data_IF_956303502692
#
_entry.id   IF_956303502692
#
_cell.length_a   1.000
_cell.length_b   1.000
_cell.length_c   1.000
_cell.angle_alpha   90.00
_cell.angle_beta   90.00
_cell.angle_gamma   90.00
#
_symmetry.space_group_name_H-M   'P 1'
#
loop_
_entity.id
_entity.type
_entity.pdbx_description
1 polymer ?
#
# COMPACT_ATOMS: atom_id res chain seq x y z
N UNK A 1 -24.84 -8.77 -5.67
CA UNK A 1 -24.06 -7.94 -4.83
C UNK A 1 -22.74 -8.07 -5.45
N UNK A 2 -22.33 -6.99 -6.44
CA UNK A 2 -20.91 -6.82 -7.03
C UNK A 2 -19.50 -6.43 -5.80
N UNK A 3 -18.20 -7.42 -5.76
CA UNK A 3 -17.83 -7.42 -4.75
C UNK A 3 -16.42 -5.81 -4.74
N UNK A 4 -16.75 -5.71 -3.19
CA UNK A 4 -16.45 -4.10 -3.09
C UNK A 4 -15.32 -3.79 -3.10
N UNK A 5 -14.44 -4.53 -3.87
CA UNK A 5 -13.06 -4.75 -4.45
C UNK A 5 -12.47 -3.11 -4.82
N UNK A 6 -13.30 -2.79 -5.70
CA UNK A 6 -12.30 -1.43 -6.09
C UNK A 6 -12.53 -0.33 -4.74
N UNK A 7 -13.48 -0.32 -4.10
CA UNK A 7 -14.15 0.61 -3.00
C UNK A 7 -13.13 0.08 -1.85
N UNK A 8 -12.84 -1.20 -1.52
CA UNK A 8 -11.65 -1.41 -0.63
C UNK A 8 -10.14 -1.04 -0.95
N UNK A 9 -10.03 -1.38 -2.26
CA UNK A 9 -8.75 -1.08 -2.51
C UNK A 9 -8.38 0.88 -3.22
N UNK A 10 -9.48 0.96 -3.33
CA UNK A 10 -9.40 2.94 -3.49
C UNK A 10 -9.29 3.06 -2.31
N UNK A 11 -9.85 2.97 -0.95
CA UNK A 11 -10.08 3.59 0.32
C UNK A 11 -8.39 3.73 0.90
N UNK A 12 -7.80 1.85 0.81
CA UNK A 12 -6.48 1.74 1.72
C UNK A 12 -5.75 2.70 0.55
N UNK A 13 -5.47 2.40 -0.92
CA UNK A 13 -4.69 3.79 -1.61
C UNK A 13 -4.56 5.39 -1.34
N UNK A 14 -5.91 5.26 -0.77
CA UNK A 14 -6.41 7.22 -0.65
C UNK A 14 -5.43 7.19 0.48
N UNK A 15 -5.65 6.15 1.69
CA UNK A 15 -5.28 6.80 2.77
C UNK A 15 -4.01 6.76 3.13
N UNK A 16 -3.13 5.77 2.43
CA UNK A 16 -1.65 5.41 2.57
C UNK A 16 -1.43 7.30 1.75
N UNK A 17 -1.22 7.18 0.54
CA UNK A 17 -1.30 8.67 -0.02
C UNK A 17 -1.33 9.83 0.81
N UNK A 18 -3.17 9.79 1.74
CA UNK A 18 -2.76 11.11 2.66
C UNK A 18 -1.61 10.80 3.87
N UNK A 19 -1.99 9.33 4.30
CA UNK A 19 -1.22 9.33 5.71
C UNK A 19 0.18 8.86 6.18
N UNK A 20 0.90 8.30 4.45
CA UNK A 20 2.22 7.85 4.87
C UNK A 20 3.40 9.33 4.57
N UNK A 21 2.91 10.50 3.81
CA UNK A 21 3.87 11.46 4.34
C UNK A 21 3.88 12.17 5.47
N UNK A 22 2.76 11.84 6.29
CA UNK A 22 2.62 12.15 8.13
C UNK A 22 3.62 11.49 8.66
N UNK A 23 3.09 9.93 8.44
CA UNK A 23 3.79 8.94 9.41
C UNK A 23 5.68 8.91 8.75
N UNK A 24 5.85 9.57 7.34
CA UNK A 24 7.27 9.50 7.22
C UNK A 24 8.19 10.83 8.54
N UNK A 25 7.40 11.99 9.19
CA UNK A 25 7.92 13.38 9.27
C UNK A 25 7.69 11.96 10.68
N UNK A 26 6.74 11.53 10.90
CA UNK A 26 7.18 10.87 12.59
C UNK A 26 8.37 10.20 12.72
N UNK A 27 8.26 9.13 11.53
CA UNK A 27 9.47 8.24 11.68
C UNK A 27 10.70 8.97 11.47
N UNK A 28 10.84 10.16 10.87
CA UNK A 28 12.39 11.13 10.26
C UNK A 28 12.53 11.39 11.77
N UNK A 29 11.84 11.39 12.25
CA UNK A 29 11.76 12.73 13.62
C UNK A 29 12.55 14.01 13.35
N UNK A 30 11.90 14.40 11.74
CA UNK A 30 11.82 15.92 11.37
C UNK A 30 11.22 16.28 11.58
N UNK A 31 10.33 16.97 13.33
CA UNK A 31 9.87 17.61 13.11
C UNK A 31 10.23 19.05 14.14
N UNK A 32 11.79 19.17 13.62
CA UNK A 32 12.60 20.07 14.60
C UNK A 32 12.53 20.62 13.23
N UNK A 33 12.31 22.03 13.81
CA UNK A 33 12.15 23.05 12.27
C UNK A 33 13.46 23.51 11.85
N UNK A 34 14.36 23.63 12.49
CA UNK A 34 16.25 23.81 12.12
C UNK A 34 16.26 22.81 10.71
N UNK A 35 15.89 21.54 11.17
CA UNK A 35 16.54 20.17 10.11
C UNK A 35 15.45 20.65 9.22
N UNK A 36 14.07 20.67 9.04
CA UNK A 36 13.51 20.89 7.75
C UNK A 36 13.51 22.04 6.84
N UNK A 37 14.56 23.15 7.64
CA UNK A 37 14.68 24.20 6.42
C UNK A 37 16.22 23.79 5.75
N UNK A 38 16.90 23.02 6.54
CA UNK A 38 18.07 22.29 5.80
C UNK A 38 18.04 21.46 4.78
N UNK A 39 16.29 20.35 5.13
CA UNK A 39 16.28 19.06 4.23
C UNK A 39 15.48 19.86 3.19
N UNK A 40 14.20 21.00 3.30
CA UNK A 40 13.85 22.15 2.68
C UNK A 40 14.36 22.83 1.64
N UNK A 41 15.71 23.02 1.57
CA UNK A 41 16.18 23.53 0.75
C UNK A 41 17.14 23.20 -0.47
N UNK A 42 17.47 22.27 -0.04
CA UNK A 42 18.30 20.41 -1.42
C UNK A 42 17.16 19.59 -1.33
N UNK A 43 16.34 18.89 -0.28
CA UNK A 43 15.95 17.64 0.17
C UNK A 43 14.49 17.99 -0.91
N UNK A 44 14.20 19.33 -0.39
CA UNK A 44 12.63 19.61 -0.45
C UNK A 44 11.95 19.58 -1.81
N UNK A 45 12.73 19.41 -3.01
CA UNK A 45 12.39 19.54 -4.29
C UNK A 45 12.52 17.74 -4.68
N UNK A 46 13.78 17.09 -4.05
CA UNK A 46 13.53 15.96 -4.00
C UNK A 46 12.39 14.76 -3.19
N UNK A 47 12.03 15.61 -2.01
CA UNK A 47 10.88 14.45 -1.60
C UNK A 47 9.78 15.16 -1.97
N UNK A 48 9.49 16.54 -2.64
CA UNK A 48 8.15 16.60 -3.73
C UNK A 48 8.09 15.69 -4.98
N UNK A 49 9.19 15.39 -5.60
CA UNK A 49 8.97 14.37 -6.43
C UNK A 49 8.95 13.39 -6.05
N UNK A 50 9.84 12.29 -5.18
CA UNK A 50 9.57 11.21 -4.29
C UNK A 50 8.30 11.27 -4.06
N UNK A 51 7.57 12.02 -3.35
CA UNK A 51 5.78 11.62 -3.10
C UNK A 51 4.98 11.89 -4.74
N UNK A 52 5.60 12.94 -4.76
CA UNK A 52 4.53 13.30 -6.39
C UNK A 52 4.56 11.78 -7.59
N UNK A 53 5.90 11.19 -8.13
CA UNK A 53 6.38 10.49 -8.47
C UNK A 53 5.51 8.91 -7.78
N UNK A 54 5.79 9.02 -6.53
CA UNK A 54 5.50 7.94 -5.51
C UNK A 54 3.74 7.65 -5.75
N UNK A 55 3.47 9.04 -5.81
CA UNK A 55 1.93 8.94 -6.02
C UNK A 55 1.49 8.30 -7.86
N UNK A 56 1.90 8.94 -8.24
CA UNK A 56 1.56 8.64 -9.58
C UNK A 56 2.15 7.45 -10.23
N UNK A 57 3.39 6.81 -9.65
CA UNK A 57 3.61 5.11 -10.30
C UNK A 57 2.67 4.37 -9.19
N UNK A 58 2.08 4.81 -7.76
CA UNK A 58 1.57 4.11 -7.21
C UNK A 58 0.01 3.45 -7.93
N UNK A 59 -0.38 3.98 -8.36
CA UNK A 59 -1.46 3.75 -9.62
C UNK A 59 -1.42 2.45 -10.22
N UNK A 60 0.05 2.23 -10.99
CA UNK A 60 -0.47 0.70 -11.19
C UNK A 60 -0.36 -0.29 -10.12
N UNK A 61 0.16 0.17 -8.68
CA UNK A 61 0.07 -0.88 -7.48
C UNK A 61 -1.43 -0.75 -6.95
N UNK A 62 -2.11 0.42 -7.48
CA UNK A 62 -3.37 0.03 -6.91
C UNK A 62 -4.47 -0.50 -7.93
N UNK A 63 -3.89 -0.81 -9.18
CA UNK A 63 -4.74 -1.47 -10.21
C UNK A 63 -4.20 -2.67 -9.93
N UNK A 64 -2.89 -3.66 -9.61
CA UNK A 64 -2.43 -4.84 -8.99
C UNK A 64 -3.17 -4.95 -7.60
N UNK A 65 -3.75 -4.19 -7.00
CA UNK A 65 -4.13 -4.50 -5.92
C UNK A 65 -5.56 -4.85 -5.42
N UNK A 66 -6.69 -4.02 -6.37
CA UNK A 66 -7.75 -4.21 -7.07
C UNK A 66 -7.95 -5.65 -7.71
N UNK A 67 -7.04 -5.99 -9.09
CA UNK A 67 -6.92 -7.31 -9.20
C UNK A 67 -7.10 -8.68 -8.44
N UNK A 68 -5.48 -8.19 -7.28
CA UNK A 68 -5.20 -9.25 -6.44
C UNK A 68 -6.68 -9.98 -5.61
N UNK A 69 -7.30 -8.36 -5.09
CA UNK A 69 -8.25 -8.37 -3.71
C UNK A 69 -9.79 -9.20 -5.08
N UNK A 70 -9.97 -8.89 -6.51
CA UNK A 70 -11.38 -9.55 -6.98
C UNK A 70 -10.70 -10.95 -7.10
N UNK A 71 -9.76 -11.36 -7.22
CA UNK A 71 -9.37 -13.06 -7.07
C UNK A 71 -8.95 -13.73 -6.30
N UNK A 72 -8.86 -12.83 -5.32
CA UNK A 72 -8.83 -13.77 -3.68
C UNK A 72 -10.19 -13.63 -2.90
N UNK A 73 -11.23 -12.59 -3.13
CA UNK A 73 -12.36 -13.08 -2.87
C UNK A 73 -13.13 -13.82 -3.63
N UNK A 74 -13.02 -14.10 -4.80
CA UNK A 74 -13.57 -15.69 -5.86
C UNK A 74 -12.96 -16.62 -4.67
N UNK A 75 -12.14 -16.64 -4.07
CA UNK A 75 -11.60 -17.86 -3.92
C UNK A 75 -12.47 -18.25 -2.37
N UNK A 76 -12.50 -19.74 -2.44
CA UNK A 76 -13.27 -20.09 -0.94
C UNK A 76 -12.65 -20.62 0.28
N UNK A 77 -12.33 -19.75 0.38
CA UNK A 77 -11.19 -19.12 1.91
C UNK A 77 -11.41 -18.34 2.61
N UNK A 78 -11.34 -18.75 4.33
CA UNK A 78 -11.97 -17.74 5.54
C UNK A 78 -11.46 -15.99 5.26
N UNK A 79 -12.18 -15.27 5.79
CA UNK A 79 -11.90 -13.84 5.49
C UNK A 79 -11.09 -13.34 6.09
N UNK A 80 -10.50 -14.25 7.23
CA UNK A 80 -9.05 -13.72 7.88
C UNK A 80 -7.91 -14.21 7.33
N UNK A 81 -7.76 -15.23 6.45
CA UNK A 81 -7.29 -15.52 5.13
C UNK A 81 -6.92 -15.00 3.66
N UNK A 82 -8.37 -14.48 3.47
CA UNK A 82 -7.94 -13.20 2.11
C UNK A 82 -7.62 -11.87 2.67
N UNK A 83 -7.75 -11.53 3.89
CA UNK A 83 -7.36 -10.32 4.44
C UNK A 83 -5.22 -10.64 4.42
N UNK A 84 -4.91 -11.83 5.15
CA UNK A 84 -3.63 -11.88 5.42
C UNK A 84 -2.91 -11.74 4.16
N UNK A 85 -3.64 -12.76 2.75
CA UNK A 85 -3.04 -13.09 1.34
C UNK A 85 -3.30 -11.35 0.74
N UNK A 86 -4.06 -10.98 1.12
CA UNK A 86 -4.06 -9.46 0.54
C UNK A 86 -3.04 -8.38 0.89
N UNK A 87 -2.75 -8.17 2.33
CA UNK A 87 -1.68 -7.43 3.00
C UNK A 87 -0.37 -8.26 1.92
N UNK A 88 -0.02 -9.47 2.83
CA UNK A 88 0.77 -9.68 2.07
C UNK A 88 1.47 -9.19 0.60
N UNK A 89 0.22 -9.73 -0.43
CA UNK A 89 0.71 -8.70 -1.90
C UNK A 89 0.74 -7.43 -1.65
N UNK A 90 0.19 -6.58 -0.87
CA UNK A 90 0.21 -4.54 -0.78
C UNK A 90 1.61 -4.67 -0.19
N UNK A 91 2.08 -5.37 1.01
CA UNK A 91 3.84 -5.60 1.40
C UNK A 91 4.74 -5.64 0.20
N UNK A 92 4.67 -6.68 -0.80
CA UNK A 92 5.47 -7.20 -1.87
C UNK A 92 4.90 -5.89 -2.71
N UNK A 93 4.21 -5.13 -3.26
CA UNK A 93 3.81 -4.51 -4.41
C UNK A 93 4.64 -3.19 -3.74
N UNK A 94 4.62 -2.72 -2.56
CA UNK A 94 4.70 -1.41 -2.15
C UNK A 94 6.51 -1.74 -2.06
N UNK A 95 7.08 -2.68 -1.23
CA UNK A 95 8.18 -2.85 -1.65
C UNK A 95 8.99 -2.83 -3.14
N UNK A 96 7.92 -3.62 -3.75
CA UNK A 96 8.52 -3.77 -5.12
C UNK A 96 8.36 -2.76 -6.14
N UNK A 97 7.37 -1.67 -6.12
CA UNK A 97 7.09 -0.66 -6.22
C UNK A 97 8.23 1.07 -6.09
N UNK A 98 8.61 0.84 -4.87
CA UNK A 98 9.90 1.45 -4.28
C UNK A 98 11.07 1.00 -4.75
N UNK A 99 11.36 -0.13 -4.58
CA UNK A 99 12.90 -1.21 -5.61
C UNK A 99 12.80 -0.41 -6.91
N UNK A 100 11.49 -0.46 -7.83
CA UNK A 100 11.97 0.23 -9.16
C UNK A 100 12.28 1.42 -9.45
N UNK A 101 11.46 2.04 -8.10
CA UNK A 101 11.34 3.55 -9.00
C UNK A 101 12.83 4.39 -8.52
N UNK A 102 13.31 4.00 -6.73
CA UNK A 102 14.29 4.75 -6.07
C UNK A 102 15.54 3.50 -5.69
N UNK A 103 15.75 2.68 -5.28
CA UNK A 103 16.57 1.43 -4.73
C UNK A 103 17.54 1.32 -6.22
N UNK A 104 16.97 1.28 -7.20
CA UNK A 104 17.80 0.74 -8.52
C UNK A 104 19.05 0.82 -9.05
N UNK A 105 19.16 2.43 -9.47
CA UNK A 105 20.46 2.83 -9.27
C UNK A 105 20.89 3.88 -8.65
N UNK A 106 21.16 3.55 -7.34
CA UNK A 106 21.22 4.31 -6.31
C UNK A 106 22.41 3.68 -5.12
N UNK A 107 23.78 4.66 -5.12
CA UNK A 107 25.08 4.29 -4.46
C UNK A 107 24.85 4.93 -3.05
N UNK A 108 24.31 6.11 -3.12
CA UNK A 108 24.33 6.85 -1.91
C UNK A 108 23.57 6.22 -0.75
N UNK A 109 24.08 6.20 0.73
CA UNK A 109 23.71 5.62 1.95
C UNK A 109 22.47 6.74 2.61
N UNK A 110 22.86 7.91 2.21
CA UNK A 110 21.66 8.71 2.78
C UNK A 110 20.62 8.87 2.22
N UNK A 111 20.46 8.38 0.77
CA UNK A 111 19.43 8.72 -0.52
C UNK A 111 18.66 7.32 -0.29
N UNK A 112 19.44 6.08 -0.16
CA UNK A 112 18.93 4.80 0.83
C UNK A 112 17.95 4.72 1.61
N UNK A 113 18.41 5.17 3.37
CA UNK A 113 17.60 5.57 3.94
C UNK A 113 17.04 6.48 4.47
N UNK A 114 16.75 7.23 3.42
CA UNK A 114 15.59 8.19 3.05
C UNK A 114 14.60 7.47 2.29
N UNK A 115 14.81 6.52 0.89
CA UNK A 115 13.62 5.80 0.78
C UNK A 115 13.28 4.81 0.99
N UNK A 116 13.77 3.96 1.97
CA UNK A 116 14.07 2.89 3.04
C UNK A 116 12.32 3.95 4.19
N UNK A 117 12.83 4.62 5.09
CA UNK A 117 12.03 5.03 5.69
C UNK A 117 10.59 5.54 5.12
N UNK A 118 10.70 6.23 3.79
CA UNK A 118 9.16 6.28 3.05
C UNK A 118 8.78 5.02 2.34
N UNK A 119 9.40 4.26 1.73
CA UNK A 119 8.46 3.16 1.70
C UNK A 119 8.10 2.35 2.71
N UNK A 120 8.97 2.34 4.41
CA UNK A 120 8.39 1.95 5.60
C UNK A 120 7.01 2.66 5.97
N UNK A 121 6.94 3.99 5.74
CA UNK A 121 5.74 4.77 5.75
C UNK A 121 4.44 4.59 4.89
N UNK A 122 4.38 4.10 3.71
CA UNK A 122 4.03 3.49 2.93
C UNK A 122 3.25 2.26 2.87
N UNK A 123 4.35 1.08 3.32
CA UNK A 123 4.04 0.10 3.76
C UNK A 123 3.01 -0.04 5.15
N UNK A 124 3.15 0.25 6.63
CA UNK A 124 2.19 0.66 7.61
C UNK A 124 1.08 1.26 7.25
N UNK A 125 0.97 1.98 6.94
CA UNK A 125 -0.37 2.63 5.93
C UNK A 125 -1.24 1.67 5.52
N UNK A 126 -0.55 0.99 4.32
CA UNK A 126 -1.18 0.11 3.69
C UNK A 126 -1.81 -1.05 4.40
N UNK A 127 -0.69 -1.60 5.42
CA UNK A 127 -1.23 -2.20 6.12
C UNK A 127 -2.23 -1.96 7.32
N UNK A 128 -2.32 -0.59 7.52
CA UNK A 128 -3.46 -0.08 8.81
C UNK A 128 -4.57 -0.18 7.95
N UNK A 129 -4.73 0.01 6.90
CA UNK A 129 -5.88 0.53 5.67
C UNK A 129 -6.42 -0.79 5.41
N UNK A 130 -5.47 -1.74 4.98
CA UNK A 130 -5.97 -3.07 4.86
C UNK A 130 -6.97 -3.61 6.40
N UNK A 131 -6.16 -3.72 6.89
CA UNK A 131 -6.75 -4.10 8.49
C UNK A 131 -7.86 -3.77 8.90
N UNK A 132 -8.34 -2.23 8.93
CA UNK A 132 -9.31 -1.83 9.32
C UNK A 132 -10.54 -1.06 8.49
N UNK A 133 -10.11 -1.74 6.88
CA UNK A 133 -10.94 -1.34 5.86
C UNK A 133 -11.77 -2.97 6.01
N UNK A 134 -13.47 -2.81 5.75
CA UNK A 134 -13.98 -3.81 6.04
C UNK A 134 -14.57 -4.44 3.65
N UNK A 135 -13.55 -5.77 4.36
CA UNK A 135 -13.91 -6.59 2.64
C UNK A 135 -15.15 -7.32 2.65
N UNK A 136 -15.94 -7.03 1.61
CA UNK A 136 -17.33 -7.35 1.15
C UNK A 136 -16.90 -9.11 0.88
N UNK A 137 -16.97 -9.73 1.10
CA UNK A 137 -17.31 -11.26 0.41
C UNK A 137 -17.87 -11.30 -0.72
N UNK A 138 -17.71 -11.72 -1.73
CA UNK A 138 -18.38 -12.07 -3.25
C UNK A 138 -19.64 -13.29 -3.22
N UNK A 139 -20.72 -13.07 -2.70
CA UNK A 139 -21.79 -13.73 -2.63
C UNK A 139 -21.90 -15.21 -3.53
N UNK A 140 -21.63 -15.14 -4.44
CA UNK A 140 -21.54 -15.71 -6.16
C UNK A 140 -20.77 -17.01 -5.97
N UNK A 141 -19.61 -16.98 -5.05
CA UNK A 141 -18.63 -17.70 -5.22
C UNK A 141 -18.92 -18.77 -3.68
N UNK A 142 -20.11 -18.35 -2.87
CA UNK A 142 -20.45 -19.50 -1.86
C UNK A 142 -21.09 -20.47 -2.09
N UNK A 143 -22.28 -20.02 -2.72
CA UNK A 143 -23.24 -20.80 -3.01
C UNK A 143 -23.23 -22.11 -4.38
N UNK A 144 -21.80 -22.17 -4.75
CA UNK A 144 -21.55 -23.20 -5.11
C UNK A 144 -21.09 -24.75 -4.51
N UNK A 145 -20.52 -24.42 -3.31
CA UNK A 145 -19.86 -25.51 -2.58
C UNK A 145 -20.69 -26.33 -1.66
N UNK A 146 -21.46 -25.01 -1.10
CA UNK A 146 -22.84 -25.94 -0.34
C UNK A 146 -23.77 -27.43 -0.97
N UNK A 147 -23.89 -27.04 -2.47
CA UNK A 147 -24.82 -27.94 -3.35
C UNK A 147 -24.05 -29.37 -3.50
N UNK A 148 -22.82 -29.54 -3.09
CA UNK A 148 -22.11 -31.03 -3.43
C UNK A 148 -21.53 -32.02 -2.39
N UNK A 149 -22.38 -31.83 -0.89
CA UNK A 149 -22.04 -32.11 0.32
C UNK A 149 -23.41 -32.62 0.47
N UNK A 150 -24.18 -32.93 -0.40
CA UNK A 150 -25.69 -33.59 -0.62
C UNK A 150 -26.10 -34.88 -1.32
N UNK A 151 -25.09 -35.57 -1.79
CA UNK A 151 -25.28 -37.02 -2.36
C UNK A 151 -24.78 -37.77 -2.09
#
# INVERSE_FOLDING_TARGET
MTSNSFRYATKVWLTSVVVAPFLYFLISGTFDIKKLHIEAAGLGLYTLFAIAFGLLFSIPCWTILIFAVKIINKQNVSLTSKKVIIILIGVVLTYLLFYLLFFKDRIDSEQLSFNMRLATAYCLTNIIGMTFYKLEPDLKGQKSSTQHVHL
#
